data_IF_155289460895
#
_entry.id   IF_155289460895
#
_cell.length_a   1.000
_cell.length_b   1.000
_cell.length_c   1.000
_cell.angle_alpha   90.00
_cell.angle_beta   90.00
_cell.angle_gamma   90.00
#
_symmetry.space_group_name_H-M   'P 1'
#
loop_
_entity.id
_entity.type
_entity.pdbx_description
1 polymer ?
#
# COMPACT_ATOMS: atom_id res chain seq x y z
N UNK A 1 9.37 -19.57 2.00
CA UNK A 1 8.55 -18.54 0.87
C UNK A 1 8.12 -17.19 2.31
N UNK A 2 8.74 -16.29 1.88
CA UNK A 2 8.40 -14.85 3.11
C UNK A 2 7.22 -14.21 2.70
N UNK A 3 6.55 -14.36 1.58
CA UNK A 3 5.32 -13.74 0.79
C UNK A 3 5.61 -12.13 -0.10
N UNK A 4 7.09 -12.23 -0.12
CA UNK A 4 7.73 -10.97 -0.80
C UNK A 4 6.97 -11.32 -2.25
N UNK A 5 7.03 -12.07 -2.88
CA UNK A 5 7.06 -12.33 -4.31
C UNK A 5 5.52 -11.87 -4.63
N UNK A 6 4.77 -12.65 -4.09
CA UNK A 6 3.23 -12.37 -4.15
C UNK A 6 2.59 -11.40 -3.60
N UNK A 7 3.36 -10.54 -2.63
CA UNK A 7 2.92 -9.31 -2.46
C UNK A 7 3.34 -8.24 -3.26
N UNK A 8 4.35 -8.15 -3.34
CA UNK A 8 4.69 -7.48 -5.21
C UNK A 8 4.18 -7.45 -6.64
N UNK A 9 3.81 -8.76 -6.45
CA UNK A 9 2.98 -8.87 -7.78
C UNK A 9 1.49 -8.25 -7.58
N UNK A 10 1.18 -8.38 -6.92
CA UNK A 10 0.01 -8.23 -6.58
C UNK A 10 -0.61 -6.44 -6.15
N UNK A 11 0.40 -5.98 -5.23
CA UNK A 11 0.74 -4.85 -5.10
C UNK A 11 1.16 -3.84 -6.65
N UNK A 12 2.08 -4.15 -7.48
CA UNK A 12 2.41 -3.78 -9.03
C UNK A 12 1.25 -3.66 -9.83
N UNK A 13 0.11 -4.32 -10.12
CA UNK A 13 -0.74 -4.48 -10.38
C UNK A 13 -2.29 -3.71 -10.04
N UNK A 14 -2.52 -3.43 -8.84
CA UNK A 14 -3.56 -2.71 -7.87
C UNK A 14 -4.05 -1.58 -8.87
N UNK A 15 -3.16 -0.60 -9.36
CA UNK A 15 -3.75 0.54 -10.08
C UNK A 15 -3.94 -0.08 -11.65
N UNK A 16 -3.80 -0.48 -11.95
CA UNK A 16 -4.38 -0.86 -13.13
C UNK A 16 -5.52 -1.41 -12.95
N UNK A 17 -6.13 -2.34 -11.99
CA UNK A 17 -6.92 -2.61 -11.62
C UNK A 17 -8.14 -1.51 -11.13
N UNK A 18 -8.04 -0.60 -10.39
CA UNK A 18 -8.24 0.83 -9.69
C UNK A 18 -8.79 1.21 -11.08
N UNK A 19 -7.87 1.44 -12.35
CA UNK A 19 -8.10 2.33 -13.11
C UNK A 19 -8.98 2.19 -13.97
N UNK A 20 -9.70 0.82 -13.74
CA UNK A 20 -10.39 -0.34 -14.73
C UNK A 20 -11.94 0.29 -14.09
N UNK A 21 -11.94 -0.11 -13.04
CA UNK A 21 -13.18 0.24 -11.85
C UNK A 21 -13.59 1.59 -11.67
N UNK A 22 -12.75 2.31 -11.70
CA UNK A 22 -12.97 3.57 -10.87
C UNK A 22 -12.30 5.10 -11.33
N UNK A 23 -10.92 4.79 -12.64
CA UNK A 23 -10.40 5.43 -13.12
C UNK A 23 -10.82 6.81 -13.67
N UNK A 24 -12.30 6.50 -14.42
CA UNK A 24 -12.97 8.24 -14.76
C UNK A 24 -13.11 8.68 -13.14
N UNK A 25 -13.63 8.58 -12.12
CA UNK A 25 -13.52 9.28 -10.81
C UNK A 25 -12.28 9.78 -10.15
N UNK A 26 -11.17 9.76 -11.20
CA UNK A 26 -9.87 10.07 -10.26
C UNK A 26 -9.08 11.08 -10.45
N UNK A 27 -9.81 12.15 -10.44
CA UNK A 27 -9.03 13.46 -10.92
C UNK A 27 -8.87 14.41 -9.91
N UNK A 28 -7.68 15.14 -9.86
CA UNK A 28 -6.37 14.91 -11.10
C UNK A 28 -5.98 13.50 -10.12
N UNK A 29 -4.92 13.27 -11.30
CA UNK A 29 -4.48 11.71 -10.84
C UNK A 29 -3.18 11.89 -10.21
N UNK A 30 -3.15 12.07 -8.58
CA UNK A 30 -2.61 12.74 -7.86
C UNK A 30 -2.11 11.65 -6.25
N UNK A 31 -1.15 11.26 -5.80
CA UNK A 31 -1.00 10.22 -4.83
C UNK A 31 0.27 10.45 -3.99
N UNK A 32 -0.36 10.63 -2.42
CA UNK A 32 0.58 10.71 -1.81
C UNK A 32 0.77 8.62 -1.28
N UNK A 33 1.93 8.40 -1.72
CA UNK A 33 2.25 7.45 -0.78
C UNK A 33 3.05 7.63 0.35
N UNK A 34 2.38 7.26 1.84
CA UNK A 34 3.29 7.29 2.85
C UNK A 34 4.38 6.48 3.44
N UNK A 35 4.67 5.57 2.75
CA UNK A 35 5.71 4.80 2.63
C UNK A 35 5.68 4.24 1.57
N UNK A 36 6.80 4.55 0.17
CA UNK A 36 6.23 4.06 -0.53
C UNK A 36 7.64 3.39 -0.80
N UNK A 37 8.65 3.22 -0.37
CA UNK A 37 10.12 2.30 -0.48
C UNK A 37 9.91 0.82 0.52
N UNK A 38 8.90 1.11 1.31
CA UNK A 38 8.40 -0.42 1.94
C UNK A 38 7.20 -1.12 1.18
N UNK A 39 6.51 -0.52 0.06
CA UNK A 39 5.50 -0.82 -0.65
C UNK A 39 5.99 -0.71 -2.29
N UNK A 40 6.82 -1.12 -2.99
CA UNK A 40 7.50 -0.43 -3.65
C UNK A 40 6.78 -1.09 -4.80
N UNK A 41 6.07 -2.38 -5.25
CA UNK A 41 5.02 -2.82 -6.53
C UNK A 41 4.23 -1.87 -5.69
N UNK A 42 3.70 -1.12 -4.51
CA UNK A 42 2.19 -0.28 -5.06
C UNK A 42 2.74 1.01 -5.76
N UNK A 43 3.46 1.57 -5.20
CA UNK A 43 4.81 2.45 -5.62
C UNK A 43 4.92 2.35 -7.23
N UNK A 44 5.48 1.35 -8.16
CA UNK A 44 5.29 1.09 -9.17
C UNK A 44 4.32 1.59 -10.46
N UNK A 45 2.87 0.98 -9.42
CA UNK A 45 1.70 0.63 -9.81
C UNK A 45 1.10 2.02 -10.12
N UNK A 46 0.92 2.57 -9.62
CA UNK A 46 0.87 4.19 -9.30
C UNK A 46 1.38 4.83 -10.85
N UNK A 47 3.18 4.91 -10.56
CA UNK A 47 3.70 5.63 -11.47
C UNK A 47 3.42 4.71 -13.01
N UNK A 48 3.54 3.07 -13.09
CA UNK A 48 2.78 2.82 -14.36
C UNK A 48 1.10 3.03 -15.03
N UNK A 49 0.68 3.94 -13.86
CA UNK A 49 -1.00 3.89 -13.75
C UNK A 49 -1.08 5.79 -14.57
N UNK A 50 0.00 6.24 -14.71
CA UNK A 50 0.63 8.17 -14.91
C UNK A 50 -0.33 8.74 -13.91
N UNK A 51 0.16 8.46 -12.46
CA UNK A 51 0.03 8.95 -11.79
C UNK A 51 1.20 10.53 -10.85
N UNK A 52 0.95 11.57 -10.41
CA UNK A 52 2.02 12.02 -10.26
C UNK A 52 2.24 11.95 -8.58
N UNK A 53 2.81 10.96 -7.76
CA UNK A 53 3.35 10.73 -6.64
C UNK A 53 4.25 11.47 -6.01
N UNK A 54 3.76 12.09 -4.64
CA UNK A 54 4.18 12.44 -3.38
C UNK A 54 4.80 11.08 -2.78
N UNK A 55 6.01 11.00 -2.43
CA UNK A 55 6.55 9.61 -1.22
C UNK A 55 6.83 10.50 -0.01
N UNK A 56 5.97 10.09 1.04
CA UNK A 56 6.21 10.41 2.66
C UNK A 56 8.23 9.60 3.37
N UNK A 57 8.30 8.90 2.55
CA UNK A 57 9.20 7.78 3.56
C UNK A 57 10.12 9.06 4.14
N UNK A 58 10.65 10.03 4.30
CA UNK A 58 11.63 10.87 4.70
C UNK A 58 11.05 11.52 5.98
N UNK A 59 9.44 12.19 6.01
CA UNK A 59 8.64 12.45 6.59
C UNK A 59 8.43 11.51 7.57
N UNK A 60 7.93 10.30 7.42
CA UNK A 60 7.53 9.33 8.57
C UNK A 60 8.55 8.03 9.30
N UNK A 61 9.67 7.83 8.45
CA UNK A 61 10.34 7.03 8.30
C UNK A 61 11.28 7.51 8.95
N UNK A 62 11.75 9.23 9.22
CA UNK A 62 13.08 9.43 9.98
C UNK A 62 12.59 11.21 10.44
N UNK A 63 11.22 11.36 9.86
CA UNK A 63 10.70 12.66 10.89
C UNK A 63 11.53 13.80 9.91
N UNK A 64 11.70 13.71 8.94
CA UNK A 64 12.28 14.55 8.02
C UNK A 64 11.44 15.53 7.57
N UNK A 65 10.55 16.68 6.89
CA UNK A 65 9.74 17.19 6.81
C UNK A 65 9.61 17.57 5.40
N UNK A 66 10.82 16.90 4.66
CA UNK A 66 10.73 16.39 3.32
C UNK A 66 10.00 15.66 2.51
N UNK A 67 9.33 16.45 1.91
CA UNK A 67 8.97 15.34 0.40
C UNK A 67 9.57 14.72 -0.60
N UNK A 68 9.33 13.35 -0.87
CA UNK A 68 10.47 13.03 -2.30
C UNK A 68 9.14 13.16 -3.54
N UNK A 69 9.51 14.05 -4.58
CA UNK A 69 8.68 14.29 -5.66
C UNK A 69 8.74 13.10 -7.14
N UNK A 70 9.71 12.33 -6.77
CA UNK A 70 9.82 11.67 -8.26
C UNK A 70 10.48 10.32 -7.53
N UNK A 71 10.38 9.15 -8.49
CA UNK A 71 10.99 7.97 -8.43
C UNK A 71 12.53 7.41 -8.28
N UNK A 72 13.45 8.48 -8.80
CA UNK A 72 14.77 8.83 -8.95
C UNK A 72 15.32 9.35 -7.62
N UNK A 73 14.31 10.38 -6.93
CA UNK A 73 14.83 10.27 -5.95
C UNK A 73 14.65 9.80 -4.83
N UNK A 74 13.59 8.70 -5.34
CA UNK A 74 13.25 7.69 -4.27
C UNK A 74 14.10 6.73 -4.25
N UNK A 75 14.57 6.50 -5.08
CA UNK A 75 15.55 5.36 -5.15
C UNK A 75 17.05 5.66 -4.75
N UNK A 76 17.36 7.25 -5.14
CA UNK A 76 18.52 7.59 -4.45
C UNK A 76 18.32 7.63 -2.93
N UNK A 77 16.91 8.14 -2.11
CA UNK A 77 16.89 8.00 -0.62
C UNK A 77 16.71 6.93 -0.06
N UNK A 78 16.80 5.58 -1.14
CA UNK A 78 16.30 4.39 -0.37
C UNK A 78 18.22 3.63 -0.07
N UNK A 79 18.88 3.99 -1.60
CA UNK A 79 20.50 3.91 -0.91
C UNK A 79 21.25 4.43 -0.08
N UNK A 80 20.53 5.74 0.17
CA UNK A 80 21.21 6.43 1.05
C UNK A 80 20.56 6.03 2.78
N UNK A 81 19.20 5.43 2.54
CA UNK A 81 19.05 4.99 3.98
C UNK A 81 18.97 3.68 4.04
N UNK A 82 19.27 2.91 3.50
CA UNK A 82 19.59 1.36 3.38
C UNK A 82 20.62 1.15 4.74
N UNK A 83 21.79 1.13 4.75
CA UNK A 83 23.26 1.21 5.77
C UNK A 83 22.11 1.81 7.31
N UNK A 84 21.69 2.58 7.45
CA UNK A 84 21.01 3.13 8.64
C UNK A 84 20.14 2.35 8.83
N UNK A 85 18.77 2.22 7.69
CA UNK A 85 17.56 1.18 8.63
C UNK A 85 17.96 -0.28 8.81
N UNK A 86 19.12 -1.13 7.98
CA UNK A 86 19.58 -1.72 8.03
C UNK A 86 20.23 -1.83 9.96
N UNK A 87 20.43 -1.23 10.07
CA UNK A 87 21.22 -1.38 11.32
C UNK A 87 19.84 -0.86 12.89
N UNK A 88 18.78 -0.08 12.43
CA UNK A 88 17.75 0.47 13.36
C UNK A 88 16.93 -1.41 13.85
N UNK A 89 16.61 -0.98 15.41
CA UNK A 89 15.65 -2.01 15.82
C UNK A 89 14.26 -1.78 15.31
N UNK A 90 13.67 -3.10 15.19
CA UNK A 90 12.44 -3.29 14.03
C UNK A 90 11.34 -2.37 15.04
N UNK A 91 11.42 -2.07 16.17
CA UNK A 91 10.68 -0.72 16.64
C UNK A 91 10.66 -0.09 16.53
N UNK A 92 11.66 0.66 16.02
CA UNK A 92 11.18 1.57 15.41
C UNK A 92 10.96 1.94 13.53
N UNK A 93 11.17 0.71 13.16
CA UNK A 93 10.85 0.97 11.49
C UNK A 93 9.44 0.45 11.41
N UNK A 94 8.74 -0.24 12.24
CA UNK A 94 7.54 -0.30 12.99
C UNK A 94 6.83 -0.22 13.86
N UNK A 95 6.10 0.77 13.91
CA UNK A 95 5.03 0.98 15.15
C UNK A 95 4.17 0.26 15.82
N UNK A 96 5.02 -0.55 17.08
CA UNK A 96 4.24 -1.90 17.76
C UNK A 96 3.85 -1.30 19.12
N UNK A 97 2.58 -1.88 18.96
CA UNK A 97 1.91 -1.51 20.50
C UNK A 97 1.21 -0.59 20.45
N UNK A 98 0.94 0.25 21.65
CA UNK A 98 -0.19 1.08 21.89
C UNK A 98 0.11 2.38 21.03
N UNK A 99 1.23 2.50 20.13
CA UNK A 99 1.54 3.53 18.95
C UNK A 99 0.60 3.69 18.09
N UNK A 100 0.56 2.13 17.56
CA UNK A 100 -0.79 2.02 16.79
C UNK A 100 -1.87 2.22 16.95
N UNK A 101 -2.52 2.62 18.13
CA UNK A 101 -4.16 3.03 18.32
C UNK A 101 -4.22 4.60 18.22
N UNK A 102 -3.06 5.24 18.52
CA UNK A 102 -3.52 6.78 18.63
C UNK A 102 -3.09 7.33 17.02
N UNK A 103 -3.86 7.84 16.94
CA UNK A 103 -4.01 8.92 15.47
C UNK A 103 -3.55 9.83 15.90
N UNK A 104 -2.34 10.90 15.38
CA UNK A 104 -1.75 12.05 15.71
C UNK A 104 -1.79 12.14 13.86
N UNK A 105 -2.48 13.20 13.67
CA UNK A 105 -2.28 13.84 12.09
C UNK A 105 -0.96 14.62 11.49
N UNK A 106 -0.42 14.13 10.88
CA UNK A 106 0.97 14.62 10.61
C UNK A 106 0.96 14.57 8.76
N UNK A 107 1.63 15.73 8.42
CA UNK A 107 2.22 16.33 7.09
C UNK A 107 0.74 16.72 5.87
N UNK A 108 -0.97 16.98 6.55
CA UNK A 108 -2.19 17.04 6.41
C UNK A 108 -1.77 17.29 5.12
N UNK A 109 -1.20 18.65 4.63
CA UNK A 109 -1.11 18.88 3.37
C UNK A 109 -1.13 18.56 2.22
N UNK A 110 -0.54 16.55 2.59
CA UNK A 110 0.25 16.21 1.00
C UNK A 110 -1.12 15.00 1.11
N UNK A 111 -1.84 14.64 2.69
CA UNK A 111 -3.47 14.19 2.33
C UNK A 111 -4.58 14.84 1.42
N UNK A 112 -5.01 16.31 1.75
CA UNK A 112 -5.39 16.90 0.93
C UNK A 112 -5.28 17.12 -0.17
N UNK A 113 -4.16 17.25 -0.56
CA UNK A 113 -3.27 17.85 -1.93
C UNK A 113 -3.48 16.86 -2.71
N UNK A 114 -3.67 15.18 -2.62
CA UNK A 114 -3.66 14.47 -3.36
C UNK A 114 -4.83 13.63 -3.54
N UNK A 115 -5.56 13.04 -4.77
CA UNK A 115 -6.81 12.21 -5.03
C UNK A 115 -6.64 10.93 -3.93
N UNK A 116 -5.69 10.39 -3.74
CA UNK A 116 -5.14 9.10 -3.59
C UNK A 116 -4.58 9.18 -2.57
N UNK A 117 -4.33 8.75 -1.24
CA UNK A 117 -3.17 7.81 -0.20
C UNK A 117 -2.85 6.16 -0.37
N UNK A 118 -1.92 5.91 -0.54
CA UNK A 118 -1.33 4.47 -0.66
C UNK A 118 -0.54 4.54 0.52
N UNK A 119 -0.07 3.70 1.02
CA UNK A 119 0.52 2.48 1.65
C UNK A 119 -0.03 1.65 2.76
N UNK A 120 0.90 1.04 3.60
CA UNK A 120 0.54 0.07 4.98
C UNK A 120 -0.63 1.18 5.61
N UNK A 121 -1.87 0.14 6.04
CA UNK A 121 -2.79 0.56 6.24
C UNK A 121 -2.54 1.37 7.78
N UNK A 122 -1.87 0.70 8.88
CA UNK A 122 -1.31 1.30 9.76
C UNK A 122 -0.75 2.41 10.10
N UNK A 123 0.06 2.61 8.54
CA UNK A 123 0.70 3.68 8.74
C UNK A 123 0.04 5.21 8.13
N UNK A 124 -1.05 4.59 7.14
CA UNK A 124 -1.85 5.71 6.79
C UNK A 124 -2.94 6.40 8.04
N UNK A 125 -2.97 5.20 8.54
CA UNK A 125 -4.13 5.66 9.28
C UNK A 125 -2.82 6.40 11.00
N UNK A 126 -2.30 6.00 11.16
CA UNK A 126 -1.41 6.87 12.42
C UNK A 126 -1.44 8.09 11.90
N UNK A 127 -1.29 8.75 10.95
CA UNK A 127 -1.05 10.50 10.67
C UNK A 127 -2.20 10.87 9.15
N UNK A 128 -3.22 10.26 9.43
CA UNK A 128 -4.45 10.39 8.63
C UNK A 128 -4.97 11.61 9.80
N UNK A 129 -5.40 13.01 8.51
CA UNK A 129 -6.67 13.68 8.90
C UNK A 129 -7.73 13.39 9.56
N UNK A 130 -8.55 14.09 10.54
CA UNK A 130 -9.75 13.62 10.17
C UNK A 130 -10.82 13.96 9.40
N UNK A 131 -10.51 15.26 8.40
CA UNK A 131 -11.43 15.07 7.44
C UNK A 131 -10.73 14.91 6.05
N UNK A 132 -11.37 13.09 5.27
CA UNK A 132 -10.37 12.57 4.35
C UNK A 132 -12.20 12.34 2.80
N UNK A 133 -12.87 13.79 3.01
CA UNK A 133 -13.99 13.67 2.53
C UNK A 133 -13.51 13.48 1.19
N UNK A 134 -14.25 12.53 0.87
CA UNK A 134 -14.15 12.47 -1.28
C UNK A 134 -12.90 11.80 -1.54
N UNK A 135 -12.00 11.21 -0.87
CA UNK A 135 -10.12 10.24 -0.81
C UNK A 135 -10.69 8.97 -0.91
N UNK A 136 -9.92 8.91 -1.81
CA UNK A 136 -9.58 7.16 -2.14
C UNK A 136 -8.06 6.65 -1.01
N UNK A 137 -8.38 5.51 -0.60
CA UNK A 137 -7.10 4.97 -0.06
C UNK A 137 -6.91 3.81 -0.34
N UNK A 138 -5.74 3.72 -1.04
CA UNK A 138 -5.63 2.25 -1.35
C UNK A 138 -4.13 1.68 -0.26
N UNK A 139 -4.63 0.66 0.34
CA UNK A 139 -3.51 -0.08 1.32
C UNK A 139 -3.88 -1.88 1.36
N UNK A 140 -3.12 -2.39 2.08
CA UNK A 140 -3.38 -3.51 2.52
C UNK A 140 -4.61 -4.08 2.88
N UNK A 141 -4.46 -5.21 4.53
CA UNK A 141 -5.60 -5.39 5.11
C UNK A 141 -5.98 -4.57 5.69
N UNK A 142 -7.60 -4.42 6.17
CA UNK A 142 -8.25 -3.82 6.85
C UNK A 142 -9.28 -4.41 7.51
N UNK A 143 -9.48 -4.20 8.93
CA UNK A 143 -10.36 -4.49 9.56
C UNK A 143 -12.09 -4.42 9.42
N UNK A 144 -12.93 -4.85 10.46
CA UNK A 144 -14.52 -3.73 10.16
C UNK A 144 -14.27 -2.66 11.02
N UNK A 145 -13.73 -2.71 11.96
CA UNK A 145 -13.65 -1.33 12.82
C UNK A 145 -13.10 -0.01 11.91
N UNK A 146 -11.84 -0.67 11.33
CA UNK A 146 -10.88 0.58 10.37
C UNK A 146 -11.73 0.86 8.91
N UNK A 147 -12.64 0.14 8.88
CA UNK A 147 -13.65 0.41 7.50
C UNK A 147 -14.98 1.68 7.84
N UNK A 148 -15.54 1.31 9.45
CA UNK A 148 -15.84 2.22 9.98
C UNK A 148 -15.18 4.00 10.40
N UNK A 149 -14.53 3.52 10.78
CA UNK A 149 -13.02 4.16 10.86
C UNK A 149 -12.61 5.71 9.96
N UNK A 150 -12.94 4.72 8.63
CA UNK A 150 -12.64 5.32 7.30
C UNK A 150 -13.92 6.16 6.73
N UNK A 151 -14.89 5.72 6.94
CA UNK A 151 -16.02 6.16 6.74
C UNK A 151 -16.71 7.19 7.75
N UNK A 152 -16.46 7.51 8.70
CA UNK A 152 -16.67 8.38 9.75
C UNK A 152 -15.38 9.88 8.92
N UNK A 153 -14.72 9.62 8.78
CA UNK A 153 -13.67 10.73 8.00
C UNK A 153 -13.81 10.87 6.79
N UNK A 154 -14.82 10.36 6.14
CA UNK A 154 -15.62 11.15 4.69
C UNK A 154 -15.07 10.26 3.33
N UNK A 155 -14.06 9.39 3.85
CA UNK A 155 -13.29 8.42 2.68
C UNK A 155 -14.25 7.68 2.12
N UNK A 156 -13.86 8.37 0.17
CA UNK A 156 -14.67 8.23 -0.40
C UNK A 156 -14.73 6.58 -1.18
N UNK A 157 -13.70 5.91 -1.21
CA UNK A 157 -13.21 4.69 -1.60
C UNK A 157 -12.17 3.71 -0.78
N UNK A 158 -12.48 2.53 -0.34
CA UNK A 158 -11.32 2.08 -0.12
C UNK A 158 -11.21 0.85 -0.95
N UNK A 159 -9.79 0.46 -1.12
CA UNK A 159 -9.03 -0.41 -2.29
C UNK A 159 -7.96 -1.55 -1.13
N UNK A 160 -7.97 -2.49 -1.00
CA UNK A 160 -7.13 -3.32 -0.51
C UNK A 160 -6.67 -4.76 -1.17
N UNK A 161 -5.47 -4.81 -1.23
CA UNK A 161 -4.42 -5.55 -2.08
C UNK A 161 -4.63 -7.07 -1.35
N UNK A 162 -4.99 -7.07 0.01
CA UNK A 162 -4.87 -8.17 0.93
C UNK A 162 -6.06 -9.16 0.10
N UNK A 163 -5.75 -10.45 -0.24
CA UNK A 163 -6.02 -11.49 -0.65
C UNK A 163 -7.29 -12.49 0.64
N UNK A 164 -8.35 -12.32 0.09
CA UNK A 164 -9.73 -12.86 1.27
C UNK A 164 -10.20 -14.03 0.07
N UNK A 165 -10.12 -15.39 0.70
CA UNK A 165 -10.76 -16.39 0.14
C UNK A 165 -11.41 -16.75 1.39
N UNK A 166 -12.83 -16.85 0.64
CA UNK A 166 -13.75 -17.58 1.32
C UNK A 166 -13.79 -16.49 2.81
N UNK A 167 -14.33 -15.23 2.55
CA UNK A 167 -14.26 -14.02 3.98
C UNK A 167 -13.20 -14.16 4.70
N UNK A 168 -11.91 -14.85 4.38
CA UNK A 168 -10.38 -14.98 5.19
C UNK A 168 -9.54 -14.45 4.64
N UNK A 169 -8.96 -13.83 5.07
CA UNK A 169 -7.62 -12.75 4.91
C UNK A 169 -6.79 -13.87 5.12
N UNK A 170 -5.85 -14.45 4.02
CA UNK A 170 -4.94 -15.11 4.86
C UNK A 170 -3.06 -14.66 4.17
N UNK A 171 -2.33 -14.46 5.15
CA UNK A 171 -1.04 -14.04 5.15
C UNK A 171 -0.33 -14.31 3.90
N UNK A 172 0.41 -13.35 2.72
CA UNK A 172 0.87 -13.82 1.36
C UNK A 172 1.93 -14.47 1.70
N UNK A 173 2.83 -15.02 2.94
CA UNK A 173 3.82 -15.69 2.91
C UNK A 173 3.32 -17.32 2.91
N UNK A 174 1.92 -17.67 3.43
CA UNK A 174 1.41 -18.97 3.32
C UNK A 174 0.63 -19.35 2.16
N UNK A 175 0.11 -18.29 1.37
CA UNK A 175 -0.46 -18.17 0.00
C UNK A 175 0.61 -18.37 -0.93
N UNK A 176 1.75 -17.74 -0.93
CA UNK A 176 2.85 -18.12 -1.70
C UNK A 176 3.40 -19.15 -1.60
N UNK A 177 3.26 -19.91 -0.17
CA UNK A 177 4.14 -21.02 0.08
C UNK A 177 2.92 -21.85 -0.97
N UNK A 178 1.13 -21.83 -0.69
CA UNK A 178 0.58 -22.93 -1.53
C UNK A 178 0.87 -22.60 -2.80
N UNK A 179 0.91 -21.51 -3.06
CA UNK A 179 1.19 -21.65 -4.88
C UNK A 179 2.39 -22.28 -5.39
N UNK A 180 2.91 -21.89 -4.74
CA UNK A 180 4.77 -22.06 -4.91
C UNK A 180 4.60 -24.40 -5.06
N UNK A 181 4.03 -24.55 -3.60
CA UNK A 181 3.39 -25.99 -3.89
C UNK A 181 2.64 -26.67 -4.90
N UNK A 182 1.51 -25.73 -5.02
CA UNK A 182 0.73 -26.38 -6.00
C UNK A 182 0.99 -26.05 -7.51
N UNK A 183 2.00 -25.56 -7.94
CA UNK A 183 2.71 -24.97 -8.93
C UNK A 183 4.06 -26.30 -9.35
N UNK A 184 4.09 -26.91 -8.00
CA UNK A 184 4.93 -28.29 -8.38
C UNK A 184 6.82 -28.20 -8.89
N UNK A 185 7.35 -26.67 -9.08
CA UNK A 185 8.55 -26.47 -9.94
C UNK A 185 9.53 -26.69 -9.13
N UNK A 186 9.59 -26.57 -7.81
CA UNK A 186 10.67 -27.30 -6.77
C UNK A 186 11.16 -26.53 -6.35
N UNK A 187 10.53 -24.53 -6.65
CA UNK A 187 11.52 -23.33 -6.49
C UNK A 187 10.48 -22.31 -6.64
N UNK A 188 11.25 -20.88 -6.09
CA UNK A 188 10.33 -19.68 -5.75
C UNK A 188 9.84 -19.57 -7.57
N UNK A 189 8.53 -19.06 -7.59
CA UNK A 189 8.03 -18.64 -8.72
C UNK A 189 8.59 -17.43 -9.22
N UNK A 190 8.57 -17.21 -10.52
CA UNK A 190 8.46 -15.92 -10.90
C UNK A 190 7.84 -14.71 -10.82
N UNK A 191 7.73 -13.85 -10.98
CA UNK A 191 6.51 -13.04 -11.24
C UNK A 191 5.76 -13.45 -12.50
N UNK A 192 6.13 -13.32 -13.35
CA UNK A 192 5.38 -14.16 -14.83
C UNK A 192 4.22 -15.60 -14.02
N UNK A 193 4.87 -16.16 -13.41
CA UNK A 193 4.12 -17.28 -13.08
C UNK A 193 3.44 -17.15 -12.11
N UNK A 194 3.66 -15.93 -10.83
CA UNK A 194 2.73 -15.73 -9.81
C UNK A 194 1.30 -15.25 -11.03
N UNK A 195 1.91 -14.02 -11.51
CA UNK A 195 0.73 -13.28 -12.07
C UNK A 195 -0.26 -14.15 -13.04
N UNK A 196 -0.28 -15.66 -13.95
CA UNK A 196 -0.59 -16.46 -14.37
C UNK A 196 -1.49 -17.43 -13.12
N UNK A 197 -0.78 -17.29 -12.25
CA UNK A 197 -1.47 -18.12 -11.43
C UNK A 197 -2.65 -16.99 -10.47
N UNK A 198 -2.33 -15.74 -10.15
CA UNK A 198 -3.48 -15.05 -9.45
C UNK A 198 -4.38 -14.79 -10.72
N UNK A 199 -3.89 -14.68 -11.74
CA UNK A 199 -5.16 -14.70 -13.09
C UNK A 199 -5.96 -16.03 -12.58
N UNK A 200 -5.60 -17.04 -13.15
CA UNK A 200 -6.32 -18.52 -13.10
C UNK A 200 -7.32 -18.54 -11.59
N UNK A 201 -6.24 -17.85 -10.53
CA UNK A 201 -7.15 -17.94 -9.10
C UNK A 201 -8.47 -17.17 -9.25
N UNK A 202 -8.07 -15.92 -9.79
CA UNK A 202 -8.91 -14.84 -9.97
C UNK A 202 -8.88 -13.53 -8.44
N UNK A 203 -7.93 -14.02 -8.31
CA UNK A 203 -7.09 -13.30 -7.03
C UNK A 203 -7.54 -11.37 -7.49
N UNK A 204 -8.37 -10.93 -7.49
CA UNK A 204 -8.51 -9.43 -7.11
C UNK A 204 -8.46 -8.61 -6.37
N UNK A 205 -7.70 -7.68 -5.68
CA UNK A 205 -8.20 -6.38 -5.11
C UNK A 205 -9.51 -6.21 -4.52
N UNK A 206 -9.87 -5.97 -3.38
CA UNK A 206 -11.03 -5.65 -3.13
C UNK A 206 -11.62 -3.63 -3.38
N UNK A 207 -12.54 -3.46 -3.84
CA UNK A 207 -13.14 -2.23 -4.19
C UNK A 207 -13.98 -1.88 -2.88
N UNK A 208 -14.24 -1.22 -1.81
CA UNK A 208 -15.48 -0.30 -1.30
C UNK A 208 -15.78 0.47 -1.16
N UNK A 209 -16.95 1.31 -1.52
CA UNK A 209 -17.72 2.66 -1.65
C UNK A 209 -17.96 3.14 0.11
N UNK A 210 -17.38 3.93 0.37
CA UNK A 210 -17.83 3.63 1.77
C UNK A 210 -18.35 5.25 1.99
N UNK A 211 -18.87 6.62 1.13
CA UNK A 211 -19.60 7.55 1.14
C UNK A 211 -19.46 7.94 -0.33
#
# INVERSE_FOLDING_TARGET
>A
MDGGGLKETLEARVMQWVEQKIGDQIHPKTAFLVAGITRYGMTESFIKAGYQCVFGDLMFGLDIPIAIGSMSALKTTAKLLMPIVGRMPLSMLYPTGEKQEKVTPKYEKYYQGNTVTGGDFLYVKQHMPEDMRGKIIVTNTTTPADVEFLKQRGVKYLVTTTLSFDGRTFGTNMMEAALVAVAGKGRVLTAEELNALIDQLGFEPQLRELN
#
